data_IF_297998237717
#
_entry.id   IF_297998237717
#
_cell.length_a   1.000
_cell.length_b   1.000
_cell.length_c   1.000
_cell.angle_alpha   90.00
_cell.angle_beta   90.00
_cell.angle_gamma   90.00
#
_symmetry.space_group_name_H-M   'P 1'
#
loop_
_entity.id
_entity.type
_entity.pdbx_description
1 polymer ?
#
# COMPACT_ATOMS: atom_id res chain seq x y z
N UNK A 1 9.31 -9.11 10.29
CA UNK A 1 9.26 -8.79 8.79
C UNK A 1 8.58 -8.01 8.69
N UNK A 2 7.09 -7.73 8.89
CA UNK A 2 6.70 -5.98 8.15
C UNK A 2 7.26 -5.43 8.42
N UNK A 3 7.74 -4.61 9.95
CA UNK A 3 8.20 -3.56 10.03
C UNK A 3 9.79 -3.33 9.85
N UNK A 4 10.29 -4.14 9.66
CA UNK A 4 11.63 -4.24 9.18
C UNK A 4 11.17 -3.59 7.37
N UNK A 5 10.76 -4.37 6.59
CA UNK A 5 10.31 -4.13 5.50
C UNK A 5 9.77 -2.70 5.51
N UNK A 6 8.49 -2.56 6.15
CA UNK A 6 8.29 -0.92 6.59
C UNK A 6 9.50 0.32 6.67
N UNK A 7 10.46 -0.11 7.32
CA UNK A 7 11.72 0.81 7.75
C UNK A 7 12.94 0.59 6.23
N UNK A 8 13.05 -0.46 5.51
CA UNK A 8 13.69 -0.57 4.72
C UNK A 8 12.77 0.16 3.69
N UNK A 9 11.68 0.04 3.26
CA UNK A 9 11.04 0.82 2.57
C UNK A 9 11.07 2.57 2.67
N UNK A 10 10.89 3.02 3.69
CA UNK A 10 11.26 4.06 3.90
C UNK A 10 12.45 4.84 4.05
N UNK A 11 13.43 3.90 4.03
CA UNK A 11 15.00 4.88 4.25
C UNK A 11 15.67 4.57 3.10
N UNK A 12 15.76 4.42 2.09
CA UNK A 12 16.08 4.02 0.89
C UNK A 12 15.58 4.56 -0.54
N UNK A 13 16.29 5.55 -1.14
CA UNK A 13 15.86 6.32 -2.22
C UNK A 13 14.92 5.04 -3.50
N UNK A 14 14.05 5.05 -4.25
CA UNK A 14 14.17 4.53 -5.27
C UNK A 14 15.14 4.40 -6.33
N UNK A 15 15.66 3.75 -7.40
CA UNK A 15 16.41 2.88 -7.62
C UNK A 15 17.90 2.95 -7.35
N UNK A 16 18.19 3.76 -6.03
CA UNK A 16 19.63 3.70 -5.48
C UNK A 16 20.20 2.44 -4.61
N UNK A 17 21.17 1.99 -4.72
CA UNK A 17 22.27 0.60 -4.60
C UNK A 17 21.95 0.69 -2.59
N UNK A 18 21.54 -0.61 -2.78
CA UNK A 18 21.21 -0.97 -1.35
C UNK A 18 22.61 -1.36 -0.67
N UNK A 19 23.24 -0.80 0.27
CA UNK A 19 24.89 -0.96 0.69
C UNK A 19 24.40 -1.94 2.08
N UNK A 20 24.42 -3.28 1.65
CA UNK A 20 24.09 -4.23 2.25
C UNK A 20 24.88 -4.64 3.72
N UNK A 21 26.17 -3.79 4.16
CA UNK A 21 26.64 -3.78 5.36
C UNK A 21 26.26 -2.55 6.18
N UNK A 22 25.43 -1.77 5.48
CA UNK A 22 25.05 -0.35 6.41
C UNK A 22 23.61 -0.87 6.56
N UNK A 23 23.16 -1.35 5.57
CA UNK A 23 21.92 -1.59 6.09
C UNK A 23 21.79 -2.77 7.23
N UNK A 24 22.81 -3.75 7.10
CA UNK A 24 22.85 -4.78 8.04
C UNK A 24 22.98 -4.54 9.74
N UNK A 25 23.63 -3.23 9.55
CA UNK A 25 24.40 -2.72 11.03
C UNK A 25 23.00 -1.60 11.58
N UNK A 26 22.12 -0.73 10.35
CA UNK A 26 20.89 -0.30 10.56
C UNK A 26 20.03 -1.03 11.37
N UNK A 27 19.57 -2.81 10.91
CA UNK A 27 19.13 -3.04 11.71
C UNK A 27 19.14 -4.22 12.24
N UNK A 28 20.48 -4.34 12.70
CA UNK A 28 20.66 -5.21 13.86
C UNK A 28 21.23 -6.51 13.41
N UNK A 29 21.29 -7.12 11.55
CA UNK A 29 20.79 -8.33 11.49
C UNK A 29 22.46 -8.45 10.77
N UNK A 30 22.79 -9.85 10.92
CA UNK A 30 24.07 -10.22 9.80
C UNK A 30 23.83 -10.58 8.37
N UNK A 31 24.71 -11.13 7.57
CA UNK A 31 24.62 -10.36 5.95
C UNK A 31 23.86 -12.10 5.49
N UNK A 32 23.91 -13.06 6.38
CA UNK A 32 22.67 -14.24 5.51
C UNK A 32 21.16 -14.36 5.55
N UNK A 33 20.97 -13.61 6.97
CA UNK A 33 19.61 -13.26 7.09
C UNK A 33 19.12 -11.90 5.94
N UNK A 34 20.60 -11.26 5.75
CA UNK A 34 19.82 -10.05 5.11
C UNK A 34 19.68 -9.89 3.42
N UNK A 35 21.04 -11.08 3.16
CA UNK A 35 20.32 -11.29 1.63
C UNK A 35 19.34 -12.11 1.39
N UNK A 36 19.06 -13.14 2.48
CA UNK A 36 17.30 -13.74 2.30
C UNK A 36 16.50 -12.93 2.04
N UNK A 37 16.40 -12.04 3.47
CA UNK A 37 15.62 -11.21 3.01
C UNK A 37 14.98 -10.27 1.72
N UNK A 38 16.46 -9.76 1.06
CA UNK A 38 16.41 -9.11 -0.06
C UNK A 38 16.04 -10.22 -1.65
N UNK A 39 16.12 -11.46 -1.48
CA UNK A 39 15.79 -12.68 -2.75
C UNK A 39 14.54 -12.23 -2.44
N UNK A 40 13.43 -12.36 -1.13
CA UNK A 40 12.35 -12.14 -1.02
C UNK A 40 11.92 -11.07 -1.86
N UNK A 41 11.98 -9.85 -1.51
CA UNK A 41 11.83 -8.50 -1.80
C UNK A 41 12.07 -9.05 -3.52
N UNK A 42 12.71 -9.56 -3.77
CA UNK A 42 12.89 -9.31 -5.56
C UNK A 42 11.99 -10.26 -6.37
N UNK A 43 12.12 -11.14 -4.89
CA UNK A 43 10.50 -12.48 -5.62
C UNK A 43 9.39 -11.43 -5.52
N UNK A 44 9.14 -10.38 -4.89
CA UNK A 44 8.10 -9.52 -4.49
C UNK A 44 7.99 -8.24 -5.27
N UNK A 45 9.21 -8.09 -6.65
CA UNK A 45 9.38 -7.23 -7.44
C UNK A 45 9.90 -5.61 -6.52
N UNK A 46 9.93 -5.68 -5.62
CA UNK A 46 10.69 -4.52 -4.99
C UNK A 46 12.18 -4.24 -5.09
N UNK A 47 13.09 -5.24 -5.13
CA UNK A 47 14.22 -4.82 -5.28
C UNK A 47 14.62 -5.77 -6.42
N UNK A 48 15.73 -5.26 -7.15
CA UNK A 48 16.35 -5.99 -8.21
C UNK A 48 17.77 -6.19 -7.85
N UNK A 49 18.03 -7.58 -8.12
CA UNK A 49 19.33 -8.19 -8.04
C UNK A 49 20.14 -8.48 -8.89
N UNK A 50 21.25 -7.61 -9.03
CA UNK A 50 22.02 -7.11 -10.67
C UNK A 50 23.03 -8.01 -9.93
N UNK A 51 23.44 -9.10 -10.59
CA UNK A 51 24.72 -9.98 -10.68
C UNK A 51 25.92 -9.11 -10.66
N UNK A 52 27.07 -9.26 -9.72
CA UNK A 52 28.56 -8.68 -9.99
C UNK A 52 27.97 -7.24 -9.17
N UNK A 53 26.65 -6.30 -9.00
CA UNK A 53 26.16 -5.11 -9.04
C UNK A 53 25.29 -4.66 -7.33
N UNK A 54 25.18 -6.08 -7.19
CA UNK A 54 24.26 -6.15 -5.65
C UNK A 54 22.89 -5.63 -5.88
N UNK A 55 22.16 -5.05 -4.96
CA UNK A 55 20.76 -4.89 -4.75
C UNK A 55 20.60 -3.07 -5.45
N UNK A 56 19.03 -3.27 -5.39
CA UNK A 56 18.49 -1.98 -5.93
C UNK A 56 17.30 -1.81 -5.51
N UNK A 57 17.05 -0.80 -5.45
CA UNK A 57 15.39 -0.85 -4.83
C UNK A 57 14.57 -0.33 -6.60
N UNK A 58 14.14 -1.19 -6.48
CA UNK A 58 13.23 -1.12 -8.13
C UNK A 58 11.99 -0.36 -8.39
N UNK A 59 12.34 0.20 -9.14
CA UNK A 59 11.28 1.61 -10.15
C UNK A 59 10.55 1.31 -10.81
N UNK A 60 9.26 0.77 -10.95
CA UNK A 60 8.37 -0.03 -12.10
C UNK A 60 8.46 1.41 -13.10
N UNK A 61 8.51 1.06 -14.27
CA UNK A 61 8.35 1.62 -15.59
C UNK A 61 6.91 2.42 -15.33
N UNK A 62 6.64 3.04 -16.20
CA UNK A 62 5.33 3.46 -16.60
C UNK A 62 4.21 2.64 -16.90
N UNK A 63 4.76 1.58 -17.79
CA UNK A 63 4.32 0.53 -18.27
C UNK A 63 3.46 -0.43 -17.11
N UNK A 64 4.86 -0.96 -16.59
CA UNK A 64 4.40 -1.76 -15.27
C UNK A 64 3.22 -1.10 -14.30
N UNK A 65 3.81 0.09 -13.94
CA UNK A 65 2.61 0.45 -13.21
C UNK A 65 1.19 1.10 -13.81
N UNK A 66 0.85 1.15 -14.54
CA UNK A 66 -0.31 0.85 -15.38
C UNK A 66 -0.87 -0.39 -15.22
N UNK A 67 -0.64 -1.25 -15.45
CA UNK A 67 -0.73 -2.92 -15.48
C UNK A 67 -0.75 -2.90 -14.56
N UNK A 68 0.13 -3.06 -13.21
CA UNK A 68 0.03 -2.99 -11.48
C UNK A 68 -1.85 -2.02 -11.55
N UNK A 69 -1.60 -0.91 -11.45
CA UNK A 69 -2.66 -0.41 -11.18
C UNK A 69 -4.08 -1.11 -11.92
N UNK A 70 -4.01 -1.65 -12.80
CA UNK A 70 -5.40 -2.51 -13.31
C UNK A 70 -5.71 -3.32 -12.80
N UNK A 71 -4.46 -4.40 -12.59
CA UNK A 71 -4.63 -5.46 -11.10
C UNK A 71 -5.51 -5.23 -9.98
N UNK A 72 -4.62 -4.23 -9.30
CA UNK A 72 -4.59 -3.72 -8.32
C UNK A 72 -6.75 -3.21 -7.92
N UNK A 73 -6.49 -2.64 -9.05
CA UNK A 73 -8.24 -2.20 -9.13
C UNK A 73 -9.42 -3.07 -9.08
N UNK A 74 -8.92 -3.89 -9.75
CA UNK A 74 -9.71 -5.30 -9.98
C UNK A 74 -9.79 -5.97 -8.56
N UNK A 75 -8.59 -6.11 -8.26
CA UNK A 75 -8.68 -6.65 -6.72
C UNK A 75 -9.58 -5.70 -5.54
N UNK A 76 -9.53 -4.53 -5.82
CA UNK A 76 -9.87 -3.75 -4.78
C UNK A 76 -11.24 -3.05 -5.01
N UNK A 77 -12.25 -3.72 -6.58
CA UNK A 77 -13.42 -4.17 -6.65
C UNK A 77 -14.27 -5.34 -6.10
N UNK A 78 -12.92 -6.25 -6.23
CA UNK A 78 -13.60 -7.66 -5.60
C UNK A 78 -13.84 -6.89 -3.88
N UNK A 79 -12.70 -6.97 -3.33
CA UNK A 79 -12.51 -6.34 -2.00
C UNK A 79 -14.19 -5.86 -1.50
N UNK A 80 -14.44 -4.44 -2.29
CA UNK A 80 -15.23 -3.45 -2.17
C UNK A 80 -16.53 -4.41 -1.60
N UNK A 81 -17.03 -5.04 -3.06
CA UNK A 81 -17.90 -6.38 -2.84
C UNK A 81 -18.23 -7.00 -1.84
N UNK A 82 -17.20 -7.67 -1.58
CA UNK A 82 -16.90 -9.01 -0.78
C UNK A 82 -17.47 -8.25 0.67
N UNK A 83 -16.94 -6.71 0.89
CA UNK A 83 -16.53 -6.05 2.18
C UNK A 83 -18.20 -5.63 2.15
N UNK A 84 -19.13 -5.09 1.50
CA UNK A 84 -20.24 -5.53 1.65
C UNK A 84 -20.91 -6.48 2.41
N UNK A 85 -20.63 -7.80 1.57
CA UNK A 85 -21.16 -8.77 1.86
C UNK A 85 -21.04 -9.44 3.06
N UNK A 86 -19.45 -9.30 3.80
CA UNK A 86 -19.03 -10.22 4.66
C UNK A 86 -18.67 -9.37 5.83
N UNK A 87 -18.27 -7.85 5.78
CA UNK A 87 -17.90 -6.84 6.66
C UNK A 87 -18.86 -7.27 8.13
N UNK A 88 -18.65 -6.98 9.37
CA UNK A 88 -19.66 -6.35 10.63
C UNK A 88 -19.93 -4.99 10.79
N UNK A 89 -20.97 -4.80 10.99
CA UNK A 89 -21.05 -3.19 10.89
C UNK A 89 -20.33 -2.68 12.44
N UNK A 90 -19.61 -3.71 12.95
CA UNK A 90 -18.58 -2.95 14.29
C UNK A 90 -17.26 -2.69 13.75
N UNK A 91 -16.88 -3.40 12.34
CA UNK A 91 -15.34 -3.71 11.25
C UNK A 91 -15.50 -2.27 10.34
N UNK A 92 -17.07 -1.71 10.35
CA UNK A 92 -17.26 -0.98 9.38
C UNK A 92 -17.17 0.24 9.91
N UNK A 93 -17.92 0.27 11.15
CA UNK A 93 -17.27 1.73 12.08
C UNK A 93 -16.23 1.64 12.57
N UNK A 94 -15.43 0.71 12.31
CA UNK A 94 -13.98 0.71 12.67
C UNK A 94 -12.92 1.23 11.78
N UNK A 95 -14.00 1.38 10.71
CA UNK A 95 -12.97 1.61 9.07
C UNK A 95 -13.13 3.46 8.89
N UNK A 96 -14.29 3.71 9.63
CA UNK A 96 -15.17 5.11 9.17
C UNK A 96 -14.20 5.74 10.18
N UNK A 97 -13.61 5.17 11.60
CA UNK A 97 -12.77 6.22 12.05
C UNK A 97 -11.75 6.34 11.68
N UNK A 98 -10.87 5.11 11.04
CA UNK A 98 -9.54 5.77 10.42
C UNK A 98 -9.61 6.83 8.99
N UNK A 99 -10.88 6.81 8.56
CA UNK A 99 -10.98 7.59 7.01
C UNK A 99 -11.12 8.89 7.44
N UNK A 100 -12.24 8.99 9.10
CA UNK A 100 -12.53 10.25 9.82
C UNK A 100 -10.59 11.47 9.88
N UNK A 101 -9.62 10.16 10.67
CA UNK A 101 -8.45 10.23 11.15
C UNK A 101 -7.78 10.72 9.73
N UNK A 102 -7.95 10.50 8.23
CA UNK A 102 -7.47 10.78 6.71
C UNK A 102 -8.13 11.93 6.52
N UNK A 103 -9.02 12.23 6.71
CA UNK A 103 -10.30 13.80 6.67
C UNK A 103 -9.35 15.09 7.46
N UNK A 104 -8.99 14.26 8.88
CA UNK A 104 -8.33 15.21 9.70
C UNK A 104 -6.98 15.65 9.19
N UNK A 105 -5.95 14.99 9.12
CA UNK A 105 -4.65 14.84 8.26
C UNK A 105 -4.65 15.39 7.07
N UNK A 106 -5.88 15.28 6.20
CA UNK A 106 -5.45 16.21 4.95
C UNK A 106 -5.86 17.75 5.45
N UNK A 107 -7.29 17.99 6.23
CA UNK A 107 -7.38 18.82 6.91
C UNK A 107 -6.44 20.23 7.28
N UNK A 108 -5.25 19.41 8.17
CA UNK A 108 -3.96 20.19 8.68
C UNK A 108 -2.94 19.91 7.60
N UNK A 109 -2.88 19.66 6.51
CA UNK A 109 -2.03 19.49 5.85
C UNK A 109 -1.02 18.73 6.41
N UNK A 110 -1.18 17.38 6.57
CA UNK A 110 -0.31 16.42 7.50
C UNK A 110 -0.52 14.75 6.76
N UNK A 111 0.49 15.38 4.99
CA UNK A 111 0.59 14.56 3.71
C UNK A 111 0.86 13.23 4.34
N UNK A 112 2.12 12.75 5.54
CA UNK A 112 2.75 11.79 5.59
C UNK A 112 1.33 11.03 6.25
N UNK A 113 1.21 11.61 7.49
CA UNK A 113 0.02 11.14 8.22
C UNK A 113 -1.42 10.25 7.27
N UNK A 114 -1.97 11.72 6.63
CA UNK A 114 -3.12 11.26 5.61
C UNK A 114 -2.56 9.86 4.11
N UNK A 115 -1.33 10.15 3.66
CA UNK A 115 -0.71 9.14 3.03
C UNK A 115 -0.98 7.90 3.84
N UNK A 116 -0.41 7.65 5.29
CA UNK A 116 -0.17 6.30 6.15
C UNK A 116 -1.67 6.03 6.25
N UNK A 117 -2.65 6.72 6.38
CA UNK A 117 -4.17 6.04 7.11
C UNK A 117 -4.99 5.82 5.33
N UNK A 118 -4.66 6.58 4.05
CA UNK A 118 -5.15 5.87 3.08
C UNK A 118 -4.47 4.52 2.83
N UNK A 119 -3.72 4.17 3.04
CA UNK A 119 -3.01 2.95 3.15
C UNK A 119 -4.08 1.95 3.94
N UNK A 120 -4.02 2.27 4.91
CA UNK A 120 -4.66 1.68 5.96
C UNK A 120 -6.43 1.50 5.80
N UNK A 121 -6.82 2.20 4.83
CA UNK A 121 -8.31 1.96 4.59
C UNK A 121 -8.35 1.21 3.35
N UNK A 122 -7.49 1.03 2.15
CA UNK A 122 -7.58 0.61 1.34
C UNK A 122 -7.38 -1.28 2.03
N UNK A 123 -6.41 -1.21 2.81
CA UNK A 123 -5.69 -2.41 3.25
C UNK A 123 -7.14 -3.16 4.28
N UNK A 124 -8.06 -1.90 4.36
CA UNK A 124 -9.11 -2.18 5.86
C UNK A 124 -10.11 -2.67 4.62
N UNK A 125 -10.59 -2.22 3.54
CA UNK A 125 -11.81 -3.00 2.89
C UNK A 125 -11.45 -4.35 2.16
N UNK A 126 -10.22 -4.78 2.37
CA UNK A 126 -9.66 -6.02 1.49
C UNK A 126 -9.73 -6.63 3.49
N UNK A 127 -9.71 -6.34 4.14
CA UNK A 127 -9.79 -6.91 5.13
C UNK A 127 -11.15 -7.17 5.71
N UNK A 128 -11.96 -6.74 5.29
CA UNK A 128 -13.58 -6.65 5.82
C UNK A 128 -13.72 -7.78 4.85
N UNK A 129 -13.36 -7.89 3.63
CA UNK A 129 -13.78 -9.30 2.52
C UNK A 129 -13.45 -10.27 3.42
N UNK A 130 -12.67 -10.51 4.05
CA UNK A 130 -12.47 -12.19 4.81
C UNK A 130 -12.13 -12.78 3.77
N UNK A 131 -11.35 -12.52 2.65
CA UNK A 131 -10.94 -13.20 1.93
C UNK A 131 -8.93 -12.95 2.05
N UNK A 132 -8.88 -14.06 2.56
CA UNK A 132 -7.23 -14.33 3.00
C UNK A 132 -6.34 -14.52 2.03
N UNK A 133 -6.87 -15.08 0.81
CA UNK A 133 -6.13 -15.11 -0.64
C UNK A 133 -5.56 -13.62 -1.36
N UNK A 134 -7.38 -12.74 -1.52
CA UNK A 134 -7.27 -11.61 -1.75
C UNK A 134 -6.34 -10.37 -1.21
N UNK A 135 -6.37 -10.31 0.12
CA UNK A 135 -5.83 -9.90 1.17
C UNK A 135 -3.99 -10.08 0.36
N UNK A 136 -3.34 -10.95 -0.28
CA UNK A 136 -2.23 -11.59 -0.09
C UNK A 136 -1.73 -10.57 -1.33
N UNK A 137 -2.63 -10.90 -2.29
CA UNK A 137 -2.12 -10.24 -3.86
C UNK A 137 -2.32 -9.16 -3.88
N UNK A 138 -3.32 -7.89 -2.99
CA UNK A 138 -3.67 -7.18 -2.98
C UNK A 138 -2.37 -6.60 -2.21
N UNK A 139 -1.82 -7.05 -0.80
CA UNK A 139 -0.42 -6.81 -0.37
C UNK A 139 0.93 -6.83 -1.17
N UNK A 140 0.46 -7.60 -2.61
CA UNK A 140 1.80 -7.56 -3.24
C UNK A 140 1.73 -7.24 -4.35
N UNK A 141 0.67 -6.60 -5.00
CA UNK A 141 0.91 -5.19 -6.25
C UNK A 141 0.71 -4.28 -5.22
N UNK A 142 -0.21 -3.56 -4.00
CA UNK A 142 0.16 -2.53 -3.36
C UNK A 142 1.25 -2.28 -3.07
N UNK A 143 2.42 -3.26 -2.25
CA UNK A 143 3.73 -2.65 -2.03
C UNK A 143 4.62 -2.21 -3.26
N UNK A 144 4.26 -2.60 -4.64
CA UNK A 144 5.05 -2.44 -5.76
C UNK A 144 4.73 -0.60 -6.11
N UNK A 145 3.50 -0.25 -5.89
CA UNK A 145 2.71 0.90 -5.80
C UNK A 145 2.83 2.04 -4.82
N UNK A 146 2.84 1.41 -3.86
CA UNK A 146 3.06 2.63 -2.12
C UNK A 146 3.37 3.94 -2.81
N UNK A 147 4.78 3.78 -3.85
CA UNK A 147 5.31 5.28 -3.51
C UNK A 147 4.94 5.87 -4.90
N UNK A 148 4.30 5.68 -6.10
CA UNK A 148 3.32 6.20 -7.15
C UNK A 148 2.45 6.36 -6.20
N UNK A 149 1.83 6.14 -5.50
CA UNK A 149 0.39 6.87 -5.23
C UNK A 149 1.06 7.78 -3.78
N UNK A 150 2.53 7.27 -3.73
CA UNK A 150 2.55 9.49 -2.39
C UNK A 150 2.54 10.16 -3.73
N UNK A 151 3.35 10.03 -4.80
CA UNK A 151 3.56 10.92 -5.87
C UNK A 151 2.29 11.59 -6.67
N UNK A 152 1.28 10.27 -6.44
CA UNK A 152 0.26 10.66 -7.51
C UNK A 152 -0.95 11.84 -6.36
N UNK A 153 -0.78 11.78 -5.26
CA UNK A 153 -1.30 13.03 -4.61
C UNK A 153 -0.59 14.30 -4.47
N UNK A 154 0.51 14.59 -5.38
CA UNK A 154 1.44 15.21 -5.12
C UNK A 154 0.93 17.09 -5.13
N UNK A 155 -0.80 17.29 -5.98
CA UNK A 155 -1.01 18.67 -5.95
C UNK A 155 -1.84 18.83 -5.18
N UNK A 156 -2.45 19.95 -4.68
CA UNK A 156 -3.37 20.11 -3.45
C UNK A 156 -4.67 19.30 -4.35
N UNK A 157 -5.08 20.07 -5.93
CA UNK A 157 -6.13 19.70 -6.61
C UNK A 157 -6.41 17.88 -6.48
N UNK A 158 -5.65 17.00 -6.64
CA UNK A 158 -5.53 15.43 -6.96
C UNK A 158 -5.74 14.98 -5.38
N UNK A 159 -5.01 16.07 -4.48
CA UNK A 159 -5.24 15.10 -3.24
C UNK A 159 -6.67 15.62 -2.47
N UNK A 160 -7.72 17.17 -2.87
CA UNK A 160 -8.62 16.77 -2.39
C UNK A 160 -9.76 15.76 -3.08
N UNK A 161 -9.20 15.37 -3.92
CA UNK A 161 -10.44 14.72 -5.23
C UNK A 161 -10.28 13.57 -4.53
N UNK A 162 -9.02 13.04 -3.88
CA UNK A 162 -8.97 11.41 -3.86
C UNK A 162 -9.51 11.64 -2.42
N UNK A 163 -9.63 12.42 -1.59
CA UNK A 163 -10.80 12.64 -0.29
C UNK A 163 -11.75 12.54 -0.37
N UNK A 164 -12.47 12.80 -1.70
CA UNK A 164 -13.96 12.74 -1.97
C UNK A 164 -13.95 11.43 -2.32
N UNK A 165 -12.95 10.91 -3.08
CA UNK A 165 -13.44 9.22 -3.66
C UNK A 165 -13.53 8.74 -1.98
N UNK A 166 -12.14 8.60 -1.37
CA UNK A 166 -12.73 7.66 -0.31
C UNK A 166 -13.79 7.81 0.75
N UNK A 167 -14.46 9.01 0.57
CA UNK A 167 -15.57 9.29 1.68
C UNK A 167 -16.56 8.76 0.56
N UNK A 168 -16.96 8.98 -0.72
CA UNK A 168 -17.86 7.93 -1.51
C UNK A 168 -17.55 6.37 -1.59
N UNK A 169 -16.42 5.73 -1.11
CA UNK A 169 -16.73 4.41 -1.15
C UNK A 169 -16.38 4.12 0.13
N UNK A 170 -16.72 4.71 1.31
CA UNK A 170 -16.96 4.44 2.68
C UNK A 170 -18.23 4.68 2.89
N UNK A 171 -19.36 5.69 2.18
CA UNK A 171 -20.62 5.79 2.17
C UNK A 171 -21.46 4.66 1.37
N UNK A 172 -20.97 4.15 -0.05
CA UNK A 172 -21.03 2.71 -0.36
C UNK A 172 -21.15 1.82 0.60
N UNK A 173 -20.13 1.39 0.90
CA UNK A 173 -19.67 0.76 2.73
C UNK A 173 -20.75 0.41 3.75
N UNK A 174 -20.97 1.58 4.05
CA UNK A 174 -21.66 1.82 5.20
C UNK A 174 -23.29 1.66 4.75
N UNK A 175 -23.59 1.71 3.39
CA UNK A 175 -25.10 1.77 2.57
C UNK A 175 -25.04 0.30 2.13
N UNK A 176 -23.97 -0.77 2.26
CA UNK A 176 -23.65 -1.72 1.77
C UNK A 176 -23.80 -2.09 0.12
N UNK A 177 -23.75 -0.87 -0.61
CA UNK A 177 -23.54 -0.82 -2.36
C UNK A 177 -22.85 -1.37 -2.70
N UNK A 178 -22.46 -2.29 -3.03
CA UNK A 178 -21.96 -3.14 -3.45
C UNK A 178 -21.23 -2.53 -4.87
N UNK A 179 -22.80 -2.26 -5.53
CA UNK A 179 -22.52 -1.97 -7.38
C UNK A 179 -21.22 -0.51 -7.18
N UNK A 180 -21.66 0.45 -6.22
CA UNK A 180 -20.84 1.59 -6.22
C UNK A 180 -19.60 1.15 -5.51
N UNK A 181 -19.06 0.36 -5.12
CA UNK A 181 -17.67 -0.36 -4.69
C UNK A 181 -17.21 -1.36 -5.84
N UNK A 182 -17.93 -1.54 -6.96
CA UNK A 182 -17.35 -2.49 -7.85
C UNK A 182 -16.90 -1.34 -9.34
#
# INVERSE_FOLDING_TARGET
>A
LAAERSRIEAAIAPGSHIIESELGRQLGVSRTPLREALKTLAGEGLVDLVPSRGAFVRVPTALEARELLEVLTGLESIAGRLACERGSDQEIAALRLIQNEMVQAFKSGQRLEYHKLNIAIHAGFVALSHNSELRRQHETCSGRLRRMRFLATSTPERWAAAVEEHELMMRALEARDADTLA
#
